data_IF_658707187704
#
_entry.id   IF_658707187704
#
_cell.length_a   1.000
_cell.length_b   1.000
_cell.length_c   1.000
_cell.angle_alpha   90.00
_cell.angle_beta   90.00
_cell.angle_gamma   90.00
#
_symmetry.space_group_name_H-M   'P 1'
#
loop_
_entity.id
_entity.type
_entity.pdbx_description
1 polymer ?
2 water ?
#
# COMPACT_ATOMS: atom_id res chain seq x y z
N UNK A 1 -4.47 -15.88 1.45
CA UNK A 1 -3.67 -14.75 0.99
C UNK A 1 -3.52 -13.70 2.10
N UNK A 2 -2.30 -13.17 2.32
CA UNK A 2 -2.04 -12.13 3.34
C UNK A 2 -1.32 -11.03 2.59
N UNK A 3 -1.96 -9.84 2.43
CA UNK A 3 -1.40 -8.79 1.61
C UNK A 3 -1.56 -7.37 2.15
N UNK A 4 -0.53 -6.53 1.95
CA UNK A 4 -0.60 -5.10 2.25
C UNK A 4 -0.33 -4.39 0.91
N UNK A 5 -1.24 -3.49 0.50
CA UNK A 5 -1.06 -2.61 -0.64
C UNK A 5 -0.98 -1.21 0.03
N UNK A 6 0.19 -0.55 -0.04
CA UNK A 6 0.41 0.77 0.58
C UNK A 6 0.94 1.76 -0.47
N UNK A 7 0.15 2.79 -0.80
CA UNK A 7 0.48 3.79 -1.82
C UNK A 7 0.40 5.21 -1.24
N UNK A 8 1.48 6.00 -1.37
CA UNK A 8 1.51 7.36 -0.84
C UNK A 8 2.05 8.32 -1.88
N UNK A 9 1.32 9.40 -2.17
CA UNK A 9 1.77 10.42 -3.12
C UNK A 9 1.80 11.73 -2.34
N UNK A 10 2.96 12.40 -2.23
CA UNK A 10 3.07 13.69 -1.51
C UNK A 10 3.58 14.79 -2.43
#
# INVERSE_FOLDING_TARGET
KVQIINKKLD
#
